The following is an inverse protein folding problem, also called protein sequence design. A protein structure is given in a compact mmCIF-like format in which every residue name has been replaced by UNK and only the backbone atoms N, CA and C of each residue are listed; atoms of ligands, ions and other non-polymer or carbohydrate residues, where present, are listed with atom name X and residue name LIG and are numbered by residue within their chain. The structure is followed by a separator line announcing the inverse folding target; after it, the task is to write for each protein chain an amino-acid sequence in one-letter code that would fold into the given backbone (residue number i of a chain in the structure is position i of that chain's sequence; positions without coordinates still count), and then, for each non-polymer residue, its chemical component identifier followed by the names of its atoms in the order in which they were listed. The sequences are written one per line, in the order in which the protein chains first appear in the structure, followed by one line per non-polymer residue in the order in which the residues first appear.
data_IF_033288084047
#
_entry.id   IF_033288084047
#
_cell.length_a   1.000
_cell.length_b   1.000
_cell.length_c   1.000
_cell.angle_alpha   90.00
_cell.angle_beta   90.00
_cell.angle_gamma   90.00
#
_symmetry.space_group_name_H-M   'P 1'
#
loop_
_entity.id
_entity.type
_entity.pdbx_description
1 polymer ?
#
# COMPACT_ATOMS: atom_id res chain seq x y z
N UNK A 1 9.31 3.18 -30.36
CA UNK A 1 8.33 4.36 -30.25
C UNK A 1 7.24 3.39 -30.17
N UNK A 2 6.62 2.59 -28.77
CA UNK A 2 5.32 2.30 -28.98
C UNK A 2 4.20 3.18 -28.76
N UNK A 3 3.61 2.63 -29.84
CA UNK A 3 2.61 3.28 -29.92
C UNK A 3 1.20 2.94 -28.49
N UNK A 4 1.36 3.83 -27.71
CA UNK A 4 0.08 3.75 -26.68
C UNK A 4 -1.56 3.56 -27.47
N UNK A 5 -1.88 2.00 -27.06
CA UNK A 5 -3.11 2.13 -27.32
C UNK A 5 -4.05 2.60 -26.88
N UNK A 6 -5.73 2.74 -27.28
CA UNK A 6 -6.52 3.61 -27.10
C UNK A 6 -7.03 3.07 -25.74
N UNK A 7 -6.72 2.14 -24.86
CA UNK A 7 -7.07 1.78 -23.60
C UNK A 7 -6.30 2.18 -22.38
N UNK A 8 -4.53 2.60 -22.90
CA UNK A 8 -3.97 2.68 -22.22
C UNK A 8 -3.54 3.02 -20.80
N UNK A 9 -4.75 4.64 -20.90
CA UNK A 9 -5.93 5.23 -19.74
C UNK A 9 -6.31 4.80 -19.10
N UNK A 10 -6.90 3.77 -19.40
CA UNK A 10 -8.23 3.38 -19.06
C UNK A 10 -7.36 2.02 -17.78
N UNK A 11 -6.56 1.37 -18.65
CA UNK A 11 -5.31 0.63 -17.86
C UNK A 11 -4.55 1.18 -16.31
N UNK A 12 -4.05 1.87 -17.03
CA UNK A 12 -3.75 3.20 -15.50
C UNK A 12 -4.74 3.43 -14.85
N UNK A 13 -5.67 3.81 -14.72
CA UNK A 13 -6.77 4.17 -13.61
C UNK A 13 -7.31 2.16 -13.22
N UNK A 14 -6.82 1.56 -13.57
CA UNK A 14 -7.45 0.13 -13.16
C UNK A 14 -6.11 -0.13 -12.34
N UNK A 15 -4.86 -0.18 -12.51
CA UNK A 15 -3.94 -0.23 -11.80
C UNK A 15 -3.69 0.90 -10.74
N UNK A 16 -4.10 1.90 -10.98
CA UNK A 16 -3.67 3.11 -9.48
C UNK A 16 -5.26 2.66 -8.94
N UNK A 17 -6.44 2.18 -9.07
CA UNK A 17 -7.57 1.48 -7.82
C UNK A 17 -7.02 0.73 -7.34
N UNK A 18 -6.44 -0.61 -8.21
CA UNK A 18 -6.25 -2.04 -7.51
C UNK A 18 -4.92 -1.64 -6.55
N UNK A 19 -3.75 -0.27 -6.36
CA UNK A 19 -2.82 -0.70 -5.54
C UNK A 19 -3.47 0.31 -4.50
N UNK A 20 -4.96 0.89 -4.67
CA UNK A 20 -5.45 1.72 -3.57
C UNK A 20 -5.84 0.72 -2.76
N UNK A 21 -7.03 0.08 -3.22
CA UNK A 21 -7.66 -0.75 -2.60
C UNK A 21 -6.95 -1.86 -1.88
N UNK A 22 -6.43 -2.35 -2.63
CA UNK A 22 -4.87 -3.15 -1.49
C UNK A 22 -4.31 -2.52 -0.24
N UNK A 23 -3.71 -1.38 -0.79
CA UNK A 23 -3.60 -0.52 0.55
C UNK A 23 -4.39 -0.17 1.37
N UNK A 24 -5.63 0.01 1.23
CA UNK A 24 -6.45 0.19 2.07
C UNK A 24 -6.82 -0.99 2.77
N UNK A 25 -7.10 -2.40 2.44
CA UNK A 25 -6.65 -3.70 2.85
C UNK A 25 -5.96 -3.42 3.64
N UNK A 26 -4.95 -3.95 3.43
CA UNK A 26 -3.25 -4.27 4.36
C UNK A 26 -3.25 -2.92 5.29
N UNK A 27 -3.60 -1.80 5.30
CA UNK A 27 -3.98 -0.90 6.86
C UNK A 27 -5.16 -1.52 7.13
N UNK A 28 -5.87 -1.71 6.79
CA UNK A 28 -7.56 -2.29 7.88
C UNK A 28 -7.10 -3.66 8.64
N UNK A 29 -6.61 -4.34 7.91
CA UNK A 29 -6.33 -5.63 8.62
C UNK A 29 -4.95 -5.42 9.61
N UNK A 30 -4.15 -4.46 9.30
CA UNK A 30 -2.83 -3.75 10.40
C UNK A 30 -3.89 -3.44 11.34
N UNK A 31 -4.20 -2.42 11.05
CA UNK A 31 -5.32 -2.06 12.03
C UNK A 31 -6.42 -2.86 12.98
N UNK A 32 -6.93 -3.65 12.17
CA UNK A 32 -7.79 -4.78 13.09
C UNK A 32 -7.07 -5.82 13.77
N UNK A 33 -5.81 -6.08 13.20
CA UNK A 33 -4.74 -7.05 13.62
C UNK A 33 -4.14 -6.31 15.26
N UNK A 34 -4.40 -4.77 16.07
CA UNK A 34 -3.87 -4.48 16.90
C UNK A 34 -4.58 -5.36 18.39
N UNK A 35 -3.56 -5.07 19.22
CA UNK A 35 -4.41 -5.83 21.10
C UNK A 35 -5.57 -4.59 21.33
N UNK A 36 -6.11 -5.96 21.66
CA UNK A 36 -7.87 -4.97 21.48
C UNK A 36 -8.71 -4.76 20.51
N UNK A 37 -8.33 -5.35 19.23
CA UNK A 37 -9.78 -5.27 17.94
C UNK A 37 -10.40 -6.32 17.61
N UNK A 38 -11.26 -6.35 16.75
CA UNK A 38 -11.86 -7.35 16.78
C UNK A 38 -11.38 -8.50 15.79
N UNK A 39 -10.14 -8.58 15.29
CA UNK A 39 -9.27 -9.35 14.52
C UNK A 39 -7.79 -9.62 15.71
N UNK A 40 -8.38 -9.37 16.82
CA UNK A 40 -7.02 -9.76 17.88
C UNK A 40 -6.28 -10.85 17.24
N UNK A 41 -4.87 -10.28 16.71
CA UNK A 41 -3.74 -11.63 16.95
C UNK A 41 -2.96 -11.61 17.94
N UNK A 42 -3.52 -12.96 19.13
CA UNK A 42 -2.59 -12.99 20.21
C UNK A 42 -1.20 -13.41 19.53
N UNK A 43 -0.52 -12.49 19.77
CA UNK A 43 0.85 -12.29 19.52
C UNK A 43 1.62 -11.31 20.53
N UNK A 44 2.24 -12.33 21.84
CA UNK A 44 3.27 -11.52 22.41
C UNK A 44 4.56 -10.81 21.75
N UNK A 45 4.26 -9.90 21.53
CA UNK A 45 5.51 -8.98 21.03
C UNK A 45 6.64 -9.10 21.76
N UNK A 46 7.44 -9.88 21.71
CA UNK A 46 9.33 -10.14 22.35
C UNK A 46 9.82 -9.12 21.65
N UNK A 47 10.12 -7.80 22.63
CA UNK A 47 11.00 -6.52 22.77
C UNK A 47 12.44 -7.27 21.85
N UNK A 48 12.58 -8.26 21.52
CA UNK A 48 13.73 -9.01 20.84
C UNK A 48 13.68 -9.41 19.71
N UNK A 49 12.41 -9.84 19.43
CA UNK A 49 11.98 -9.66 17.91
C UNK A 49 11.98 -8.45 16.82
N UNK A 50 11.07 -7.30 17.78
CA UNK A 50 11.40 -5.48 17.16
C UNK A 50 13.13 -5.18 17.09
N UNK A 51 13.49 -5.46 17.48
CA UNK A 51 15.03 -5.09 17.42
C UNK A 51 15.97 -5.96 16.29
N UNK A 52 15.35 -7.19 15.82
CA UNK A 52 15.99 -8.15 15.15
C UNK A 52 15.41 -7.65 13.49
N UNK A 53 13.98 -7.40 13.58
CA UNK A 53 13.46 -7.62 12.27
C UNK A 53 13.33 -6.45 11.58
N UNK A 54 14.51 -5.63 10.52
CA UNK A 54 14.66 -4.77 9.92
C UNK A 54 13.24 -4.81 8.58
N UNK A 55 12.80 -5.70 8.38
CA UNK A 55 11.69 -6.23 7.56
C UNK A 55 10.48 -5.17 8.53
N UNK A 56 10.29 -4.90 9.48
CA UNK A 56 9.34 -3.95 10.36
C UNK A 56 9.74 -2.10 9.63
N UNK A 57 10.77 -1.47 9.33
CA UNK A 57 11.07 -0.69 8.44
C UNK A 57 10.62 -0.87 7.31
N UNK A 58 10.56 -2.07 6.37
CA UNK A 58 9.89 -1.38 4.71
C UNK A 58 8.36 -1.05 4.70
N UNK A 59 7.16 -1.62 6.04
CA UNK A 59 5.87 -0.94 5.33
C UNK A 59 6.11 0.34 6.30
N UNK A 60 6.95 0.92 6.77
CA UNK A 60 7.05 2.31 7.34
C UNK A 60 7.81 3.11 6.25
N UNK A 61 8.31 2.49 5.10
CA UNK A 61 8.88 3.49 4.35
C UNK A 61 8.30 3.24 2.70
N UNK A 62 8.29 2.08 2.37
CA UNK A 62 7.50 1.76 1.15
C UNK A 62 6.36 2.02 1.14
N UNK A 63 5.42 1.93 2.21
CA UNK A 63 3.91 2.52 1.93
C UNK A 63 4.01 4.17 1.42
N UNK A 64 4.35 4.53 2.72
CA UNK A 64 4.35 6.39 2.12
C UNK A 64 4.73 6.66 0.49
N UNK A 65 5.80 5.85 0.07
CA UNK A 65 6.76 5.71 -1.28
C UNK A 65 5.63 5.26 -2.15
N UNK A 66 4.89 4.03 -1.67
CA UNK A 66 3.64 3.69 -2.93
C UNK A 66 2.47 4.72 -2.88
N UNK A 67 1.95 5.31 -1.60
CA UNK A 67 1.35 6.63 -1.86
C UNK A 67 1.74 7.29 -2.95
N UNK A 68 2.65 8.05 -2.64
CA UNK A 68 3.00 9.05 -3.40
C UNK A 68 3.19 8.51 -5.03
N UNK A 69 3.65 7.44 -5.34
CA UNK A 69 3.57 7.24 -6.35
C UNK A 69 2.02 7.00 -6.90
N UNK A 70 0.72 6.62 -6.46
CA UNK A 70 -0.18 6.73 -6.72
C UNK A 70 -0.49 8.16 -6.76
N UNK A 71 -0.29 8.81 -5.86
CA UNK A 71 -0.75 10.74 -6.46
C UNK A 71 0.09 11.11 -7.24
N UNK A 72 0.98 10.68 -7.21
CA UNK A 72 1.72 11.38 -9.12
C UNK A 72 1.64 10.57 -9.93
N UNK A 73 0.79 9.33 -10.21
CA UNK A 73 0.26 9.00 -11.20
C UNK A 73 -1.50 9.44 -11.62
N UNK A 74 -2.40 9.74 -10.72
CA UNK A 74 -3.42 10.53 -10.23
C UNK A 74 -3.18 11.88 -11.20
N UNK A 75 -2.02 12.84 -10.19
CA UNK A 75 -2.11 14.36 -10.87
C UNK A 75 -1.71 13.99 -12.56
N UNK A 76 -0.74 13.00 -13.04
CA UNK A 76 -0.62 12.78 -14.60
C UNK A 76 -1.83 12.70 -15.16
N UNK A 77 -2.28 11.75 -15.10
CA UNK A 77 -3.46 11.21 -15.88
C UNK A 77 -4.91 12.66 -15.32
N UNK A 78 -4.93 13.34 -14.20
CA UNK A 78 -5.70 14.81 -14.74
C UNK A 78 -5.14 15.64 -15.44
N UNK A 79 -3.64 15.64 -15.58
CA UNK A 79 -3.02 16.70 -16.12
C UNK A 79 -2.81 16.48 -17.57
N UNK A 80 -3.27 15.40 -18.26
CA UNK A 80 -4.01 14.99 -19.94
C UNK A 80 -5.17 15.19 -20.08
#
# INVERSE_FOLDING_TARGET
MARASSNAPKAAWGIVIAGMTDFIIVVSIGIGAREGMLLHLDGHLSTMAMGQAPFVLFPVFLVPAFIILHIMAIAKLLNQ
#
